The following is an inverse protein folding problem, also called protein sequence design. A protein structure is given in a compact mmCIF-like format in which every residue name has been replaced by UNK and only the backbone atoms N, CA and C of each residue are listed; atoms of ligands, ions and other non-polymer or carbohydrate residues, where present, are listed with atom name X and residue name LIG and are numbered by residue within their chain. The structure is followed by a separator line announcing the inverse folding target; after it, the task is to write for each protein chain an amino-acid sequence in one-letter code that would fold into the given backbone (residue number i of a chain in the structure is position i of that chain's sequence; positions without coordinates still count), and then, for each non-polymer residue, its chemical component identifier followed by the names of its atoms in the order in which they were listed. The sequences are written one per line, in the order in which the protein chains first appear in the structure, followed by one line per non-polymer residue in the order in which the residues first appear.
data_IF_678455223793
#
_entry.id   IF_678455223793
#
_cell.length_a   1.000
_cell.length_b   1.000
_cell.length_c   1.000
_cell.angle_alpha   90.00
_cell.angle_beta   90.00
_cell.angle_gamma   90.00
#
_symmetry.space_group_name_H-M   'P 1'
#
loop_
_entity.id
_entity.type
_entity.pdbx_description
1 polymer ?
#
# COMPACT_ATOMS: atom_id res chain seq x y z
N UNK A 1 -5.27 37.42 57.73
CA UNK A 1 -4.07 37.93 56.23
C UNK A 1 -3.84 36.72 56.22
N UNK A 2 -3.50 35.67 56.36
CA UNK A 2 -3.18 33.91 56.45
C UNK A 2 -4.10 33.10 55.86
N UNK A 3 -5.90 33.37 55.41
CA UNK A 3 -6.31 32.64 55.06
C UNK A 3 -6.49 32.68 53.60
N UNK A 4 -6.04 34.18 52.47
CA UNK A 4 -6.04 34.04 51.06
C UNK A 4 -5.43 33.76 50.67
N UNK A 5 -4.24 33.69 51.26
CA UNK A 5 -2.51 33.31 50.72
C UNK A 5 -2.29 31.42 50.46
N UNK A 6 -3.45 30.93 51.76
CA UNK A 6 -4.13 29.40 51.55
C UNK A 6 -4.58 28.93 50.09
N UNK A 7 -5.72 29.90 49.82
CA UNK A 7 -6.85 29.57 48.88
C UNK A 7 -6.14 29.58 47.63
N UNK A 8 -5.33 30.52 47.62
CA UNK A 8 -4.71 31.16 45.96
C UNK A 8 -3.23 29.86 45.80
N UNK A 9 -2.45 29.44 46.84
CA UNK A 9 -1.56 28.28 46.92
C UNK A 9 -2.72 27.06 46.50
N UNK A 10 -3.58 26.75 46.76
CA UNK A 10 -4.38 25.35 46.53
C UNK A 10 -4.95 25.53 45.04
N UNK A 11 -5.30 26.91 44.59
CA UNK A 11 -5.75 27.03 43.56
C UNK A 11 -4.89 27.00 42.66
N UNK A 12 -3.34 27.34 42.38
CA UNK A 12 -1.98 27.37 41.76
C UNK A 12 -1.67 25.81 41.82
N UNK A 13 -2.12 24.85 42.95
CA UNK A 13 -1.64 23.80 42.63
C UNK A 13 -2.62 22.92 41.64
N UNK A 14 -4.14 22.59 42.28
CA UNK A 14 -4.87 22.47 40.79
C UNK A 14 -4.70 22.62 39.29
N UNK A 15 -4.53 23.88 39.12
CA UNK A 15 -3.81 24.10 37.38
C UNK A 15 -2.66 23.62 37.13
N UNK A 16 -1.77 22.99 38.03
CA UNK A 16 -0.69 22.36 37.25
C UNK A 16 -0.77 20.72 37.10
N UNK A 17 -1.88 20.17 37.64
CA UNK A 17 -1.81 19.14 37.46
C UNK A 17 -2.87 18.38 36.52
N UNK A 18 -3.07 19.27 35.97
CA UNK A 18 -4.04 19.04 34.21
C UNK A 18 -2.69 18.79 33.35
N UNK A 19 -3.05 17.16 33.71
CA UNK A 19 -1.89 16.42 32.47
C UNK A 19 -2.30 16.72 31.02
N UNK A 20 -1.44 17.28 29.89
CA UNK A 20 -1.83 18.00 28.28
C UNK A 20 -2.56 17.15 28.31
N UNK A 21 -3.82 17.47 27.28
CA UNK A 21 -4.72 16.38 27.55
C UNK A 21 -4.21 15.47 26.05
N UNK A 22 -4.11 14.54 25.91
CA UNK A 22 -3.08 13.94 24.62
C UNK A 22 -4.07 13.90 23.61
N UNK A 23 -2.70 14.43 22.83
CA UNK A 23 -3.43 14.48 21.04
C UNK A 23 -3.68 13.33 20.84
N UNK A 24 -5.36 13.29 20.19
CA UNK A 24 -5.52 11.56 20.08
C UNK A 24 -4.28 11.28 19.11
N UNK A 25 -4.01 10.16 19.20
CA UNK A 25 -2.36 9.62 18.39
C UNK A 25 -3.48 9.37 17.45
N UNK A 26 -3.26 10.08 15.89
CA UNK A 26 -3.22 9.65 14.61
C UNK A 26 -3.14 8.56 14.40
N UNK A 27 -3.77 8.11 13.69
CA UNK A 27 -4.17 6.20 13.58
C UNK A 27 -3.89 5.72 12.47
N UNK A 28 -2.80 4.95 12.44
CA UNK A 28 -1.68 4.77 11.52
C UNK A 28 -1.99 3.36 10.68
N UNK A 29 -1.59 3.00 9.53
CA UNK A 29 -1.97 1.98 8.61
C UNK A 29 -0.51 1.34 7.93
N UNK A 30 -0.53 -0.03 8.37
CA UNK A 30 0.62 -0.48 8.07
C UNK A 30 0.45 -1.61 6.44
N UNK A 31 0.92 -1.92 5.77
CA UNK A 31 0.36 -2.82 4.33
C UNK A 31 1.41 -3.86 4.02
N UNK A 32 1.47 -5.14 3.96
CA UNK A 32 2.71 -5.99 3.02
C UNK A 32 2.12 -6.10 2.05
N UNK A 33 2.89 -5.75 1.07
CA UNK A 33 2.47 -6.40 -0.15
C UNK A 33 3.36 -7.41 -1.09
N UNK A 34 2.78 -8.46 -0.92
CA UNK A 34 3.56 -9.44 -1.83
C UNK A 34 3.65 -10.28 -3.01
N UNK A 35 2.56 -9.72 -3.81
CA UNK A 35 1.81 -9.96 -5.20
C UNK A 35 2.22 -9.12 -6.24
N UNK A 36 2.58 -9.18 -7.17
CA UNK A 36 2.95 -7.71 -8.35
C UNK A 36 2.64 -8.06 -9.44
N UNK A 37 1.27 -9.16 -8.87
CA UNK A 37 0.61 -9.15 -10.67
C UNK A 37 -0.70 -7.68 -10.80
N UNK A 38 -0.94 -7.60 -11.85
CA UNK A 38 -2.17 -6.38 -12.19
C UNK A 38 -3.02 -5.98 -11.34
N UNK A 39 -3.73 -7.45 -11.34
CA UNK A 39 -4.81 -7.42 -10.27
C UNK A 39 -4.83 -7.83 -8.90
N UNK A 40 -3.40 -7.41 -8.32
CA UNK A 40 -2.91 -7.74 -6.76
C UNK A 40 -2.43 -6.51 -6.56
N UNK A 41 -1.94 -5.64 -7.94
CA UNK A 41 -1.23 -4.62 -7.18
C UNK A 41 -2.49 -3.19 -6.80
N UNK A 42 -3.38 -3.47 -7.67
CA UNK A 42 -4.52 -2.57 -7.41
C UNK A 42 -4.91 -2.00 -5.28
N UNK A 43 -5.13 -3.41 -5.19
CA UNK A 43 -5.42 -3.70 -3.59
C UNK A 43 -4.72 -2.21 -2.68
N UNK A 44 -3.76 -2.80 -2.80
CA UNK A 44 -2.36 -2.16 -1.75
C UNK A 44 -2.69 -0.62 -1.97
N UNK A 45 -2.55 -0.29 -3.26
CA UNK A 45 -1.80 1.14 -3.41
C UNK A 45 -3.40 2.15 -3.16
N UNK A 46 -4.95 1.55 -3.57
CA UNK A 46 -5.66 2.13 -3.24
C UNK A 46 -5.95 2.67 -2.00
N UNK A 47 -5.70 1.25 -1.27
CA UNK A 47 -6.01 1.23 0.70
C UNK A 47 -4.72 2.50 1.25
N UNK A 48 -3.53 2.43 0.19
CA UNK A 48 -2.36 3.31 1.29
C UNK A 48 -2.96 4.66 0.48
N UNK A 49 -2.96 5.14 -0.54
CA UNK A 49 -3.63 6.17 -0.85
C UNK A 49 -4.54 6.93 -0.31
N UNK A 50 -5.83 6.35 -0.49
CA UNK A 50 -7.20 6.68 0.44
C UNK A 50 -6.74 6.86 1.93
N UNK A 51 -6.39 6.03 3.04
CA UNK A 51 -5.97 6.02 4.02
C UNK A 51 -4.91 7.45 4.27
N UNK A 52 -3.75 7.84 3.37
CA UNK A 52 -3.00 8.80 3.22
C UNK A 52 -3.99 9.94 3.33
N UNK A 53 -4.71 10.14 2.18
CA UNK A 53 -5.86 10.99 1.67
C UNK A 53 -7.09 11.38 3.50
N UNK A 54 -6.83 10.52 4.03
CA UNK A 54 -7.58 10.26 5.42
C UNK A 54 -6.94 11.35 6.07
N UNK A 55 -5.38 11.24 5.87
CA UNK A 55 -4.58 11.85 6.84
C UNK A 55 -4.11 10.88 8.08
N UNK A 56 -4.16 9.41 7.58
CA UNK A 56 -3.58 8.14 8.77
C UNK A 56 -2.43 8.42 7.60
N UNK A 57 -1.05 8.25 8.54
CA UNK A 57 0.29 7.43 8.25
C UNK A 57 0.40 6.38 7.83
N UNK A 58 1.08 6.00 6.71
CA UNK A 58 0.65 4.25 6.01
C UNK A 58 2.19 3.97 5.81
N UNK A 59 2.19 3.07 6.03
CA UNK A 59 3.52 2.13 5.36
C UNK A 59 3.22 0.82 4.71
N UNK A 60 3.96 1.05 3.49
CA UNK A 60 3.89 -0.02 2.70
C UNK A 60 5.76 -1.00 2.64
N UNK A 61 5.12 -2.24 2.92
CA UNK A 61 6.42 -3.33 2.67
C UNK A 61 6.27 -4.31 1.83
N UNK A 62 7.00 -4.20 0.70
CA UNK A 62 7.15 -5.24 -0.69
C UNK A 62 8.21 -5.69 -0.32
N UNK A 63 7.50 -6.84 -0.57
CA UNK A 63 8.58 -8.41 -0.34
C UNK A 63 8.23 -9.60 -1.57
N UNK A 64 8.75 -10.23 -1.63
CA UNK A 64 8.88 -11.54 -2.65
C UNK A 64 7.68 -10.74 -4.02
N UNK A 65 7.19 -11.25 -4.52
CA UNK A 65 6.31 -11.22 -5.88
C UNK A 65 5.66 -9.60 -5.66
N UNK A 66 5.53 -9.16 -4.53
CA UNK A 66 5.04 -7.81 -4.14
C UNK A 66 6.31 -6.53 -5.07
N UNK A 67 7.75 -6.77 -4.61
CA UNK A 67 8.89 -6.17 -4.75
C UNK A 67 8.94 -5.38 -6.57
N UNK A 68 8.70 -6.30 -7.44
CA UNK A 68 8.48 -5.57 -8.69
C UNK A 68 7.63 -4.28 -9.29
N UNK A 69 6.97 -4.42 -8.12
CA UNK A 69 5.99 -2.82 -7.99
C UNK A 69 6.84 -1.87 -8.11
N UNK A 70 8.15 -1.77 -7.15
CA UNK A 70 8.76 -0.56 -7.02
C UNK A 70 9.69 -0.15 -8.08
N UNK A 71 9.47 -0.90 -9.18
CA UNK A 71 10.69 -1.07 -10.12
C UNK A 71 10.37 0.55 -11.26
N UNK A 72 11.28 1.11 -11.61
CA UNK A 72 11.02 2.00 -12.80
C UNK A 72 10.30 1.60 -13.90
N UNK A 73 10.37 0.22 -14.53
CA UNK A 73 9.10 -0.21 -15.21
C UNK A 73 8.74 -1.40 -15.05
N UNK A 74 7.22 -1.06 -15.01
CA UNK A 74 6.20 -2.36 -14.97
C UNK A 74 6.15 -2.90 -16.29
N UNK A 75 6.32 -4.02 -15.80
CA UNK A 75 5.49 -5.54 -16.88
C UNK A 75 4.59 -6.02 -16.22
N UNK A 76 3.43 -5.29 -15.55
CA UNK A 76 2.56 -6.14 -15.14
C UNK A 76 1.55 -7.03 -15.90
N UNK A 77 1.14 -8.20 -15.42
CA UNK A 77 0.69 -9.14 -16.27
C UNK A 77 -0.90 -9.44 -15.50
N UNK A 78 -2.01 -9.53 -15.77
CA UNK A 78 -3.28 -10.03 -14.69
C UNK A 78 -2.99 -11.33 -14.85
N UNK A 79 -3.14 -12.16 -13.39
CA UNK A 79 -3.14 -13.47 -12.86
C UNK A 79 -4.46 -14.08 -14.06
N UNK A 80 -4.35 -14.72 -14.96
CA UNK A 80 -5.85 -15.19 -15.66
C UNK A 80 -5.78 -16.62 -15.21
N UNK A 81 -4.59 -17.37 -15.02
CA UNK A 81 -4.84 -18.88 -14.87
C UNK A 81 -5.04 -18.95 -13.71
N UNK A 82 -6.51 -19.92 -13.56
CA UNK A 82 -6.78 -20.43 -12.02
C UNK A 82 -7.81 -19.27 -11.51
N UNK A 83 -8.05 -18.24 -12.53
CA UNK A 83 -9.17 -16.98 -11.66
C UNK A 83 -10.60 -17.60 -12.26
N UNK A 84 -11.21 -17.95 -11.56
CA UNK A 84 -12.48 -18.30 -11.40
C UNK A 84 -13.57 -16.74 -11.89
N UNK A 85 -12.93 -15.99 -11.63
CA UNK A 85 -13.93 -14.63 -11.27
C UNK A 85 -13.85 -13.53 -12.60
N UNK A 86 -12.36 -14.01 -13.18
CA UNK A 86 -12.12 -13.41 -14.65
C UNK A 86 -13.25 -13.41 -15.77
N UNK A 87 -13.99 -12.55 -16.05
CA UNK A 87 -14.89 -12.62 -16.55
C UNK A 87 -14.54 -11.58 -17.92
N UNK A 88 -14.43 -12.12 -19.31
CA UNK A 88 -14.45 -11.52 -20.20
C UNK A 88 -15.48 -10.92 -20.99
N UNK A 89 -16.02 -9.67 -21.29
CA UNK A 89 -16.79 -9.21 -21.99
C UNK A 89 -17.10 -9.72 -23.36
N UNK A 90 -17.02 -10.66 -23.57
CA UNK A 90 -17.43 -11.10 -24.88
C UNK A 90 -18.69 -11.15 -25.87
N UNK A 91 -19.04 -10.15 -26.70
CA UNK A 91 -20.39 -10.58 -27.25
C UNK A 91 -21.13 -10.38 -26.25
N UNK A 92 -21.71 -9.36 -25.55
CA UNK A 92 -22.19 -9.34 -24.65
C UNK A 92 -22.57 -10.28 -23.39
N UNK A 93 -22.17 -11.05 -23.42
CA UNK A 93 -21.51 -12.11 -22.71
C UNK A 93 -20.47 -12.34 -21.25
N UNK A 94 -20.76 -12.26 -20.59
CA UNK A 94 -19.41 -12.00 -19.29
C UNK A 94 -19.02 -14.01 -19.55
N UNK A 95 -18.48 -14.27 -19.89
CA UNK A 95 -17.96 -15.77 -19.93
C UNK A 95 -16.11 -15.73 -19.28
N UNK A 96 -16.11 -16.83 -18.68
CA UNK A 96 -15.51 -16.86 -17.94
C UNK A 96 -14.31 -18.05 -18.91
N UNK A 97 -13.02 -17.67 -18.62
CA UNK A 97 -11.84 -17.66 -19.90
C UNK A 97 -11.61 -19.51 -18.98
N UNK A 98 -12.05 -20.51 -19.97
CA UNK A 98 -11.47 -21.94 -19.28
C UNK A 98 -9.62 -21.99 -19.26
N UNK A 99 -9.21 -22.92 -17.83
CA UNK A 99 -7.86 -22.79 -17.84
C UNK A 99 -6.86 -23.14 -19.12
N UNK A 100 -7.28 -24.04 -19.99
CA UNK A 100 -6.80 -24.27 -21.09
C UNK A 100 -6.26 -23.24 -22.19
N UNK A 101 -7.20 -22.18 -21.99
CA UNK A 101 -6.80 -21.02 -22.81
C UNK A 101 -5.80 -20.36 -22.29
N UNK A 102 -5.56 -20.30 -21.00
CA UNK A 102 -4.42 -19.14 -20.12
C UNK A 102 -3.21 -19.75 -20.39
N UNK A 103 -2.40 -21.32 -20.71
CA UNK A 103 -1.79 -22.08 -21.04
C UNK A 103 -1.28 -21.57 -22.42
N UNK A 104 -2.00 -20.86 -23.77
CA UNK A 104 -1.33 -20.28 -24.36
C UNK A 104 -0.68 -19.31 -24.70
N UNK A 105 0.73 -19.40 -25.43
CA UNK A 105 1.53 -18.54 -25.54
C UNK A 105 0.48 -16.73 -26.13
N UNK A 106 0.85 -15.58 -24.91
CA UNK A 106 0.28 -14.81 -25.83
C UNK A 106 -0.79 -14.33 -25.49
N UNK A 107 -1.86 -15.15 -24.64
CA UNK A 107 -3.24 -14.63 -23.92
C UNK A 107 -3.07 -14.14 -22.69
N UNK A 108 -2.34 -14.19 -22.16
CA UNK A 108 -1.94 -13.70 -21.08
C UNK A 108 -1.87 -11.64 -21.14
N UNK A 109 -0.99 -11.80 -22.13
CA UNK A 109 -0.34 -10.59 -22.84
C UNK A 109 -1.78 -9.71 -23.47
N UNK A 110 -3.01 -10.26 -24.05
CA UNK A 110 -3.79 -9.88 -24.63
C UNK A 110 -5.21 -9.78 -23.73
N UNK A 111 -4.75 -10.37 -22.86
CA UNK A 111 -5.75 -10.07 -21.16
C UNK A 111 -5.59 -9.10 -20.37
N UNK A 112 -4.23 -9.02 -20.17
CA UNK A 112 -3.65 -8.01 -19.70
C UNK A 112 -4.02 -6.38 -20.37
N UNK A 113 -3.80 -6.41 -21.79
CA UNK A 113 -3.87 -4.93 -22.50
C UNK A 113 -5.40 -4.90 -22.61
N UNK A 114 -6.47 -5.99 -22.65
CA UNK A 114 -7.77 -5.36 -22.74
C UNK A 114 -8.26 -5.31 -21.38
N UNK A 115 -7.85 -5.49 -20.10
CA UNK A 115 -7.73 -4.82 -18.88
C UNK A 115 -7.40 -3.33 -18.86
N UNK A 116 -6.24 -3.08 -19.20
CA UNK A 116 -5.67 -1.79 -18.92
C UNK A 116 -6.76 -1.12 -19.42
N UNK A 117 -7.22 -1.48 -20.89
CA UNK A 117 -8.13 -0.64 -21.74
C UNK A 117 -9.01 -0.31 -21.29
N UNK A 118 -9.21 -1.25 -20.54
CA UNK A 118 -10.80 -1.24 -19.66
C UNK A 118 -11.02 0.16 -18.98
N UNK A 119 -9.59 -0.26 -17.79
CA UNK A 119 -9.43 0.36 -17.03
C UNK A 119 -9.40 1.87 -17.10
N UNK A 120 -8.31 1.97 -18.45
CA UNK A 120 -8.35 3.32 -18.99
C UNK A 120 -9.93 4.40 -19.62
N UNK A 121 -10.71 3.20 -20.17
CA UNK A 121 -12.16 3.84 -20.41
C UNK A 121 -12.83 4.15 -19.36
N UNK A 122 -12.39 3.18 -18.49
CA UNK A 122 -13.81 3.67 -17.02
C UNK A 122 -12.88 4.78 -16.22
N UNK A 123 -11.83 5.69 -16.44
CA UNK A 123 -11.02 6.91 -15.79
C UNK A 123 -10.38 6.05 -14.31
N UNK A 124 -9.90 4.62 -14.65
CA UNK A 124 -9.22 3.98 -13.28
C UNK A 124 -7.76 4.61 -13.20
N UNK A 125 -6.95 5.36 -12.38
CA UNK A 125 -6.17 5.73 -12.33
C UNK A 125 -4.80 4.05 -12.55
N UNK A 126 -3.62 4.45 -13.23
CA UNK A 126 -2.87 3.22 -13.46
C UNK A 126 -1.93 3.09 -12.03
N UNK A 127 -1.27 1.93 -11.79
CA UNK A 127 -0.37 2.08 -10.98
C UNK A 127 0.66 2.48 -11.17
N UNK A 128 1.07 3.19 -11.96
CA UNK A 128 2.01 4.14 -12.13
C UNK A 128 1.55 5.33 -11.25
N UNK A 129 0.27 6.03 -11.83
CA UNK A 129 -0.66 7.11 -11.11
C UNK A 129 -0.40 6.67 -10.25
N UNK A 130 -1.13 5.96 -9.42
CA UNK A 130 -1.40 5.66 -7.89
C UNK A 130 -0.16 5.19 -7.22
N UNK A 131 0.89 5.02 -7.31
CA UNK A 131 2.50 4.94 -6.77
C UNK A 131 2.78 6.30 -7.28
N UNK A 132 2.84 7.08 -8.08
CA UNK A 132 3.28 8.12 -7.80
C UNK A 132 2.34 9.33 -6.62
N UNK A 133 0.98 8.77 -7.02
CA UNK A 133 0.01 9.32 -5.66
C UNK A 133 0.39 9.21 -4.24
N UNK A 134 0.83 8.02 -4.53
CA UNK A 134 1.55 7.49 -2.54
C UNK A 134 2.79 8.32 -2.03
N UNK A 135 3.51 8.23 -3.63
CA UNK A 135 4.80 9.25 -3.14
C UNK A 135 4.39 10.62 -2.75
N UNK A 136 3.66 11.48 -3.63
CA UNK A 136 3.55 12.78 -2.85
C UNK A 136 2.11 12.80 -1.92
N UNK A 137 1.88 11.45 -1.08
CA UNK A 137 1.01 11.35 -0.06
C UNK A 137 1.89 11.16 1.12
N UNK A 138 3.23 11.20 1.00
CA UNK A 138 4.22 11.06 2.01
C UNK A 138 4.10 9.01 2.74
N UNK A 139 3.79 8.51 1.94
CA UNK A 139 3.46 7.01 2.15
C UNK A 139 4.83 6.29 2.16
N UNK A 140 5.21 6.24 3.20
CA UNK A 140 6.36 5.39 3.51
C UNK A 140 6.81 3.93 2.82
N UNK A 141 7.43 3.60 1.89
CA UNK A 141 7.81 2.78 1.01
C UNK A 141 9.02 1.87 1.79
N UNK A 142 8.87 0.28 1.73
CA UNK A 142 10.10 -0.08 2.39
C UNK A 142 10.19 -1.38 1.29
N UNK A 143 10.98 -1.51 0.76
CA UNK A 143 11.71 -2.38 -0.16
C UNK A 143 12.82 -3.60 0.47
N UNK A 144 11.67 -4.82 1.06
CA UNK A 144 12.78 -5.78 1.30
C UNK A 144 14.00 -6.04 0.94
N UNK A 145 15.20 -6.11 1.69
CA UNK A 145 16.61 -6.62 1.33
C UNK A 145 16.96 -7.86 0.99
N UNK A 146 16.47 -8.49 1.73
CA UNK A 146 16.67 -9.91 1.31
C UNK A 146 15.86 -10.35 0.00
N UNK A 147 14.36 -9.95 -0.09
CA UNK A 147 14.28 -10.10 -1.69
C UNK A 147 14.78 -9.38 -2.93
N UNK A 148 15.72 -8.12 -2.67
CA UNK A 148 16.29 -7.81 -3.33
C UNK A 148 17.55 -8.67 -3.84
N UNK A 149 18.63 -8.75 -2.74
CA UNK A 149 19.29 -9.95 -3.14
C UNK A 149 19.04 -11.30 -3.57
N UNK A 150 17.78 -11.91 -3.61
CA UNK A 150 17.01 -13.34 -3.94
C UNK A 150 17.10 -12.98 -5.42
N UNK A 151 16.37 -11.79 -5.57
CA UNK A 151 15.94 -11.44 -7.06
C UNK A 151 17.18 -10.59 -7.81
N UNK A 152 18.44 -10.59 -6.80
CA UNK A 152 19.16 -9.65 -7.98
C UNK A 152 18.60 -8.06 -8.81
N UNK A 153 17.87 -7.25 -7.65
CA UNK A 153 17.63 -6.38 -7.87
C UNK A 153 18.69 -4.99 -7.07
N UNK A 154 19.38 -4.16 -8.00
CA UNK A 154 19.43 -3.18 -7.18
C UNK A 154 18.58 -1.83 -7.02
N UNK A 155 18.93 -0.75 -6.40
CA UNK A 155 18.09 0.50 -5.48
C UNK A 155 18.20 1.31 -7.23
N UNK A 156 18.93 0.96 -7.95
CA UNK A 156 19.04 1.51 -9.14
C UNK A 156 18.19 1.33 -9.81
N UNK A 157 17.61 -0.09 -10.00
CA UNK A 157 16.57 -0.34 -10.83
C UNK A 157 15.10 0.28 -10.27
N UNK A 158 15.01 0.48 -8.97
CA UNK A 158 13.65 1.30 -8.46
C UNK A 158 13.50 2.68 -8.56
N UNK A 159 12.09 3.08 -8.45
CA UNK A 159 11.76 4.40 -8.25
C UNK A 159 12.48 5.28 -6.89
N UNK A 160 12.85 6.11 -7.06
CA UNK A 160 13.40 6.92 -6.42
C UNK A 160 11.64 7.12 -5.02
N UNK A 161 12.53 7.23 -3.31
CA UNK A 161 11.26 7.10 -2.58
C UNK A 161 11.40 6.62 -1.30
N UNK A 162 11.65 4.89 -1.96
CA UNK A 162 11.74 3.75 -1.28
C UNK A 162 12.70 3.91 -0.48
N UNK A 163 12.61 3.26 0.55
CA UNK A 163 13.73 3.09 1.29
C UNK A 163 13.98 1.36 1.73
N UNK A 164 15.39 1.30 2.08
CA UNK A 164 15.82 -0.71 2.18
C UNK A 164 15.80 -0.68 3.79
N UNK A 165 14.89 -1.88 3.91
CA UNK A 165 14.34 -2.71 5.31
C UNK A 165 14.17 -4.37 5.13
N UNK A 166 13.92 -4.88 6.09
CA UNK A 166 14.19 -5.79 6.66
C UNK A 166 12.84 -6.22 7.53
N UNK A 167 12.66 -7.93 7.82
CA UNK A 167 11.63 -8.02 8.60
C UNK A 167 11.44 -7.06 9.59
N UNK A 168 12.39 -6.69 10.58
CA UNK A 168 12.52 -5.93 11.85
C UNK A 168 12.01 -4.83 11.74
N UNK A 169 12.83 -4.03 10.53
CA UNK A 169 11.92 -2.68 10.22
C UNK A 169 10.64 -2.46 9.85
N UNK A 170 9.91 -3.55 8.99
CA UNK A 170 8.68 -3.62 9.40
C UNK A 170 7.77 -4.04 10.64
N UNK A 171 7.95 -5.24 11.09
CA UNK A 171 7.51 -4.97 12.53
C UNK A 171 7.74 -3.78 13.56
N UNK A 172 8.48 -3.63 13.25
CA UNK A 172 8.57 -2.10 14.42
C UNK A 172 7.75 -1.11 14.10
N UNK A 173 7.41 -0.69 12.76
CA UNK A 173 5.79 0.16 11.87
C UNK A 173 4.73 -1.25 12.57
N UNK A 174 4.93 -2.25 12.50
CA UNK A 174 3.41 -3.00 12.13
C UNK A 174 2.78 -2.47 14.28
N UNK A 175 4.03 -2.95 14.86
CA UNK A 175 3.66 -2.87 16.53
C UNK A 175 2.83 -1.58 16.66
N UNK A 176 3.14 -0.40 15.92
CA UNK A 176 2.48 0.83 16.33
C UNK A 176 1.44 1.21 15.47
N UNK A 177 0.69 0.22 14.14
CA UNK A 177 -0.43 1.10 13.65
C UNK A 177 -1.58 -0.04 14.11
N UNK A 178 -2.63 1.13 14.15
CA UNK A 178 -4.07 0.46 14.50
C UNK A 178 -4.28 -0.52 13.34
N UNK A 179 -4.35 -0.48 12.22
CA UNK A 179 -4.52 -1.05 10.59
C UNK A 179 -3.00 -1.82 10.19
N UNK A 180 -3.40 -3.29 10.12
CA UNK A 180 -2.09 -3.94 9.47
C UNK A 180 -3.13 -5.11 8.60
N UNK A 181 -2.42 -4.87 7.46
CA UNK A 181 -3.35 -5.97 6.00
C UNK A 181 -1.82 -6.59 5.97
N UNK A 182 -2.51 -7.78 4.93
CA UNK A 182 -1.44 -8.67 4.16
C UNK A 182 -2.20 -9.05 2.90
N UNK A 183 -1.23 -8.43 2.15
CA UNK A 183 -2.10 -8.12 -0.07
C UNK A 183 -0.88 -9.12 -0.45
#
# INVERSE_FOLDING_TARGET
MSSEAEAVSSAIQETVTAAPAAVPATKSMSIIVTKGSLDWAYPPFILATTAAAMGLPVTMFFTFYGLPLLLKKLDLKLTAAGNPAMKMPMMGAHMGLPNILTAVPGVDAACSKMMKNLMNKKGVASIEDLRELAIEADVRMIACQMTMDLFEYDLDDMIEGPELGGAATYIECATQADINLFI
#
